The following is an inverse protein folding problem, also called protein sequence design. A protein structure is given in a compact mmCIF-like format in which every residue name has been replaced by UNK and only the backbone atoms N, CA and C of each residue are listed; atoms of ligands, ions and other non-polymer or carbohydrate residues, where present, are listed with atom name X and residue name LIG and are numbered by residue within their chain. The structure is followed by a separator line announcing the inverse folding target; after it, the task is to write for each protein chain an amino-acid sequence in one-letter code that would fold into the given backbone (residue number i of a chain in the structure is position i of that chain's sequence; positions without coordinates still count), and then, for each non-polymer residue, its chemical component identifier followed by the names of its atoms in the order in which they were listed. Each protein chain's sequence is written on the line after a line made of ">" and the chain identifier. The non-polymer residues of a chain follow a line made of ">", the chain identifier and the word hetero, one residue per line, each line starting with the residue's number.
data_IF_819757596994
#
_entry.id   IF_819757596994
#
_cell.length_a   1.000
_cell.length_b   1.000
_cell.length_c   1.000
_cell.angle_alpha   90.00
_cell.angle_beta   90.00
_cell.angle_gamma   90.00
#
_symmetry.space_group_name_H-M   'P 1'
#
loop_
_entity.id
_entity.type
_entity.pdbx_description
1 polymer ?
#
# COMPACT_ATOMS: atom_id res chain seq x y z
N UNK A 1 -5.12 -3.43 5.07
CA UNK A 1 -5.39 -2.14 5.28
C UNK A 1 -5.33 -1.59 4.64
N UNK A 2 -5.90 0.29 4.83
CA UNK A 2 -5.53 1.64 3.93
C UNK A 2 -6.92 1.88 2.86
N UNK A 3 -7.55 0.72 3.19
CA UNK A 3 -9.20 1.12 2.38
C UNK A 3 -10.27 1.88 3.25
N UNK A 4 -10.45 2.97 3.12
CA UNK A 4 -10.89 3.95 3.86
C UNK A 4 -12.35 3.58 3.83
N UNK A 5 -12.99 3.43 3.36
CA UNK A 5 -14.32 2.99 3.30
C UNK A 5 -15.04 1.92 3.48
N UNK A 6 -13.88 0.85 3.51
CA UNK A 6 -14.40 -0.65 3.74
C UNK A 6 -14.15 -0.56 5.74
N UNK A 7 -12.66 -0.01 6.00
CA UNK A 7 -12.30 -0.11 6.94
C UNK A 7 -12.36 0.86 7.99
N UNK A 8 -12.56 1.82 8.10
CA UNK A 8 -13.10 2.91 9.04
C UNK A 8 -12.82 2.62 10.26
N UNK A 9 -11.97 1.08 10.75
CA UNK A 9 -11.49 0.58 11.94
C UNK A 9 -12.88 -0.11 12.51
N UNK A 10 -13.74 -0.27 11.49
CA UNK A 10 -14.87 -1.58 12.07
C UNK A 10 -14.66 -2.79 11.94
N UNK A 11 -14.21 -3.20 13.26
CA UNK A 11 -13.91 -5.03 13.54
C UNK A 11 -14.95 -5.66 12.90
N UNK A 12 -16.20 -5.50 12.97
CA UNK A 12 -17.26 -6.00 12.01
C UNK A 12 -17.03 -7.08 11.00
N UNK A 13 -16.54 -5.65 9.64
CA UNK A 13 -16.16 -5.91 8.76
C UNK A 13 -14.87 -7.14 8.43
N UNK A 14 -13.76 -7.39 9.10
CA UNK A 14 -13.37 -7.98 9.36
C UNK A 14 -13.57 -9.92 10.01
N UNK A 15 -14.29 -9.17 11.13
CA UNK A 15 -15.46 -10.81 11.83
C UNK A 15 -16.40 -11.18 10.24
N UNK A 16 -16.85 -10.48 9.50
CA UNK A 16 -17.28 -10.81 8.04
C UNK A 16 -16.51 -11.52 6.93
N UNK A 17 -15.74 -11.07 6.84
CA UNK A 17 -14.39 -11.66 6.06
C UNK A 17 -13.90 -12.97 6.60
N UNK A 18 -13.33 -12.69 8.26
CA UNK A 18 -12.71 -13.72 8.95
C UNK A 18 -14.11 -15.37 8.14
N UNK A 19 -15.20 -15.30 8.76
CA UNK A 19 -16.64 -16.06 8.66
C UNK A 19 -16.82 -16.52 7.23
N UNK A 20 -16.69 -15.79 6.38
CA UNK A 20 -16.78 -16.02 5.02
C UNK A 20 -15.44 -16.88 4.30
N UNK A 21 -14.55 -16.84 4.96
CA UNK A 21 -13.16 -17.47 4.96
C UNK A 21 -12.93 -19.12 5.34
N UNK A 22 -13.41 -19.14 6.33
CA UNK A 22 -13.60 -20.48 7.38
C UNK A 22 -14.73 -21.32 7.07
N UNK A 23 -16.12 -20.09 6.30
CA UNK A 23 -17.05 -20.85 5.68
C UNK A 23 -16.50 -21.93 4.54
N UNK A 24 -15.56 -21.28 3.96
CA UNK A 24 -14.78 -21.53 2.50
C UNK A 24 -14.15 -22.85 3.00
N UNK A 25 -13.85 -23.03 4.07
CA UNK A 25 -12.66 -24.35 4.45
C UNK A 25 -13.76 -25.43 5.03
N UNK A 26 -14.53 -24.82 5.33
CA UNK A 26 -15.99 -26.04 5.81
C UNK A 26 -16.10 -26.95 4.10
N UNK A 27 -16.19 -26.22 3.29
CA UNK A 27 -16.24 -26.71 1.90
C UNK A 27 -15.03 -27.66 1.72
N UNK A 28 -14.29 -27.43 2.19
CA UNK A 28 -12.74 -28.16 1.47
C UNK A 28 -13.04 -28.90 2.46
N UNK A 29 -13.20 -30.51 2.02
CA UNK A 29 -13.02 -31.49 1.89
C UNK A 29 -11.71 -32.13 2.97
N UNK A 30 -10.78 -31.44 3.05
CA UNK A 30 -9.44 -32.28 3.17
C UNK A 30 -8.15 -30.78 3.74
N UNK A 31 -8.10 -30.56 4.89
CA UNK A 31 -7.09 -29.76 6.02
C UNK A 31 -5.99 -30.59 5.83
N UNK A 32 -4.74 -30.18 4.96
CA UNK A 32 -3.89 -30.97 5.27
C UNK A 32 -3.39 -30.45 7.21
N UNK A 33 -2.29 -31.82 7.52
CA UNK A 33 -2.51 -31.29 9.48
C UNK A 33 -1.36 -30.68 9.16
N UNK A 34 0.10 -30.72 8.42
CA UNK A 34 0.91 -29.43 7.98
C UNK A 34 0.78 -28.48 8.04
N UNK A 35 0.07 -28.04 7.17
CA UNK A 35 -1.06 -26.14 6.66
C UNK A 35 -1.56 -25.49 8.04
N UNK A 36 -2.27 -26.78 8.79
CA UNK A 36 -2.74 -26.71 10.03
C UNK A 36 -1.88 -26.10 11.12
N UNK A 37 -1.06 -27.22 11.51
CA UNK A 37 0.22 -26.71 12.43
C UNK A 37 1.07 -25.31 12.43
N UNK A 38 1.48 -25.18 10.94
CA UNK A 38 1.98 -24.33 10.59
C UNK A 38 1.68 -22.80 10.91
N UNK A 39 -0.03 -22.70 10.36
CA UNK A 39 -0.96 -21.94 11.01
C UNK A 39 -1.28 -20.78 12.05
N UNK A 40 -1.27 -22.14 12.88
CA UNK A 40 -1.46 -22.44 14.77
C UNK A 40 -0.36 -21.70 15.25
N UNK A 41 1.24 -22.32 14.52
CA UNK A 41 2.32 -21.96 15.14
C UNK A 41 2.05 -20.56 14.72
N UNK A 42 2.22 -19.70 13.11
CA UNK A 42 2.21 -18.73 13.16
C UNK A 42 1.41 -17.58 13.42
N UNK A 43 -0.33 -18.08 14.15
CA UNK A 43 -0.49 -17.35 14.86
C UNK A 43 -0.47 -16.83 16.48
N UNK A 44 0.11 -18.13 16.75
CA UNK A 44 0.49 -18.29 18.34
C UNK A 44 2.26 -17.22 18.44
N UNK A 45 2.83 -16.85 17.41
CA UNK A 45 4.14 -16.21 17.57
C UNK A 45 3.54 -14.84 17.43
N UNK A 46 2.68 -14.51 16.10
CA UNK A 46 1.93 -13.34 15.99
C UNK A 46 1.26 -12.74 17.01
N UNK A 47 0.31 -13.27 17.92
CA UNK A 47 -0.50 -12.90 19.30
C UNK A 47 0.39 -12.96 19.95
N UNK A 48 1.89 -13.70 20.31
CA UNK A 48 2.63 -13.36 21.51
C UNK A 48 3.24 -12.29 21.40
N UNK A 49 3.73 -11.83 20.71
CA UNK A 49 4.16 -10.61 19.83
C UNK A 49 3.73 -9.27 20.43
N UNK A 50 2.37 -9.52 19.97
CA UNK A 50 1.10 -8.59 19.98
C UNK A 50 0.83 -8.25 21.74
N UNK A 51 0.75 -9.46 22.28
CA UNK A 51 0.36 -9.55 23.58
C UNK A 51 1.76 -8.67 24.61
N UNK A 52 3.03 -8.76 24.16
CA UNK A 52 4.15 -8.41 24.55
C UNK A 52 4.39 -6.80 24.32
N UNK A 53 3.34 -6.54 22.87
CA UNK A 53 3.55 -5.21 22.76
C UNK A 53 2.27 -4.28 23.59
N UNK A 54 1.58 -4.83 23.67
CA UNK A 54 0.59 -4.40 24.36
C UNK A 54 0.91 -4.28 25.51
N UNK A 55 1.44 -5.45 26.62
CA UNK A 55 1.80 -5.31 28.07
C UNK A 55 3.25 -4.28 27.98
N UNK A 56 4.07 -3.75 26.97
CA UNK A 56 5.22 -3.12 27.19
C UNK A 56 4.71 -1.70 26.62
N UNK A 57 3.65 -1.55 25.91
CA UNK A 57 3.23 -0.24 25.20
C UNK A 57 3.26 0.98 26.98
N UNK A 58 4.25 1.89 26.15
CA UNK A 58 4.71 3.50 26.99
C UNK A 58 2.35 3.78 27.29
N UNK A 59 2.24 3.73 26.12
CA UNK A 59 1.14 4.81 25.11
C UNK A 59 0.56 3.81 25.26
N UNK A 60 -0.81 3.30 26.09
CA UNK A 60 -2.22 2.62 25.55
C UNK A 60 -3.14 2.84 24.45
N UNK A 61 -3.22 2.36 23.29
CA UNK A 61 -4.26 2.66 22.65
C UNK A 61 -5.50 2.58 23.08
N UNK A 62 -7.08 2.87 22.23
CA UNK A 62 -8.33 2.38 22.80
C UNK A 62 -8.39 0.98 22.33
N UNK A 63 -9.31 0.34 23.27
CA UNK A 63 -9.31 -1.03 23.06
C UNK A 63 -9.92 -1.88 22.08
N UNK A 64 -10.77 -0.92 21.06
CA UNK A 64 -11.37 -1.03 19.84
C UNK A 64 -10.10 -1.25 18.69
N UNK A 65 -8.96 -0.72 19.03
CA UNK A 65 -7.51 -0.62 18.24
C UNK A 65 -7.13 -1.34 18.57
N UNK A 66 -7.06 -2.05 19.55
CA UNK A 66 -6.29 -3.64 19.99
C UNK A 66 -7.24 -4.76 19.16
N UNK A 67 -8.34 -4.27 18.92
CA UNK A 67 -9.19 -5.32 19.04
C UNK A 67 -8.77 -5.62 17.30
N UNK A 68 -9.49 -4.53 16.52
CA UNK A 68 -8.74 -4.32 15.13
C UNK A 68 -7.67 -5.05 14.69
N UNK A 69 -6.75 -4.75 15.53
CA UNK A 69 -5.38 -5.22 15.29
C UNK A 69 -5.31 -6.70 15.42
N UNK A 70 -6.12 -7.68 16.17
CA UNK A 70 -5.98 -8.74 16.31
C UNK A 70 -6.81 -9.57 15.61
N UNK A 71 -8.13 -8.91 15.61
CA UNK A 71 -9.12 -9.08 14.09
C UNK A 71 -7.93 -9.00 12.43
N UNK A 72 -7.39 -8.32 12.56
CA UNK A 72 -6.60 -8.33 11.54
C UNK A 72 -5.53 -9.45 11.04
N UNK A 73 -4.35 -9.50 12.08
CA UNK A 73 -3.51 -11.08 12.35
C UNK A 73 -4.62 -11.85 11.81
N UNK A 74 -5.68 -12.05 12.67
CA UNK A 74 -6.43 -13.41 12.56
C UNK A 74 -6.74 -13.90 11.31
N UNK A 75 -7.30 -12.42 10.59
CA UNK A 75 -8.06 -12.85 9.03
C UNK A 75 -6.76 -12.69 8.21
N UNK A 76 -5.30 -11.92 8.56
CA UNK A 76 -4.27 -12.66 7.53
C UNK A 76 -4.19 -13.84 7.60
N UNK A 77 -3.89 -14.35 8.44
CA UNK A 77 -3.22 -15.72 8.80
C UNK A 77 -4.54 -16.72 8.35
N UNK A 78 -6.01 -16.52 8.14
CA UNK A 78 -6.55 -17.26 7.79
C UNK A 78 -6.53 -17.43 6.15
N UNK A 79 -6.22 -15.93 5.65
CA UNK A 79 -6.16 -15.78 4.12
C UNK A 79 -5.16 -16.79 3.93
N UNK A 80 -4.13 -16.70 4.69
CA UNK A 80 -2.71 -17.58 4.29
C UNK A 80 -3.09 -18.55 4.04
N UNK A 81 -3.49 -19.28 5.48
CA UNK A 81 -3.95 -20.68 5.60
C UNK A 81 -4.73 -21.21 4.15
N UNK A 82 -5.66 -20.80 3.68
CA UNK A 82 -6.43 -20.88 2.86
C UNK A 82 -5.97 -21.37 1.60
N UNK A 83 -5.17 -20.05 1.33
CA UNK A 83 -4.19 -20.21 -0.03
C UNK A 83 -2.81 -21.44 -0.08
N UNK A 84 -3.00 -21.56 1.14
CA UNK A 84 -1.93 -22.51 1.27
C UNK A 84 -2.07 -24.06 1.85
N UNK A 85 -3.47 -24.10 1.60
CA UNK A 85 -4.36 -25.44 2.06
C UNK A 85 -4.28 -25.89 0.48
N UNK A 86 -4.26 -24.95 -0.28
CA UNK A 86 -4.75 -25.35 -2.09
C UNK A 86 -3.45 -25.89 -2.84
N UNK A 87 -3.63 -26.82 -3.52
CA UNK A 87 -2.80 -27.62 -4.54
C UNK A 87 -1.98 -26.76 -5.24
N UNK A 88 -2.60 -25.92 -5.62
CA UNK A 88 -1.76 -25.04 -7.07
C UNK A 88 -1.36 -23.51 -5.74
N UNK A 89 -0.05 -23.31 -5.62
CA UNK A 89 0.69 -22.51 -4.88
C UNK A 89 0.27 -21.09 -5.96
N UNK A 90 0.23 -21.95 -7.38
CA UNK A 90 -0.26 -20.64 -8.61
C UNK A 90 -1.36 -19.32 -8.16
N UNK A 91 -2.56 -20.11 -7.17
CA UNK A 91 -3.86 -19.66 -7.45
C UNK A 91 -4.10 -18.36 -6.62
N UNK A 92 -2.83 -18.39 -5.69
CA UNK A 92 -2.68 -16.88 -4.42
C UNK A 92 -1.89 -16.03 -5.10
N UNK A 93 -1.07 -15.96 -6.49
CA UNK A 93 -0.53 -15.50 -7.16
C UNK A 93 -1.53 -14.86 -8.18
N UNK A 94 -1.78 -15.48 -8.91
CA UNK A 94 -2.86 -15.07 -9.64
C UNK A 94 -4.36 -14.33 -9.25
N UNK A 95 -4.83 -14.44 -8.02
CA UNK A 95 -5.55 -14.34 -7.11
C UNK A 95 -4.72 -12.35 -7.37
N UNK A 96 -4.14 -12.44 -6.39
CA UNK A 96 -3.11 -11.02 -6.06
C UNK A 96 -3.16 -10.11 -7.31
N UNK A 97 -2.75 -10.86 -8.39
CA UNK A 97 -2.16 -9.97 -9.48
C UNK A 97 -3.70 -9.93 -10.17
N UNK A 98 -4.67 -10.30 -10.20
CA UNK A 98 -6.07 -10.02 -10.65
C UNK A 98 -6.47 -8.76 -9.81
N UNK A 99 -6.42 -8.79 -8.83
CA UNK A 99 -6.85 -7.44 -7.77
C UNK A 99 -5.68 -6.45 -7.80
N UNK A 100 -4.53 -6.69 -7.98
CA UNK A 100 -3.55 -5.50 -8.13
C UNK A 100 -3.77 -4.52 -9.35
N UNK A 101 -4.05 -5.89 -10.35
CA UNK A 101 -5.20 -4.75 -11.77
C UNK A 101 -6.17 -3.95 -11.33
N UNK A 102 -6.66 -4.30 -11.00
CA UNK A 102 -8.00 -4.12 -10.31
C UNK A 102 -7.90 -2.52 -9.63
N UNK A 103 -7.06 -2.53 -8.57
CA UNK A 103 -6.33 -1.38 -7.97
C UNK A 103 -5.71 -0.53 -8.84
N UNK A 104 -5.17 -0.88 -9.97
CA UNK A 104 -4.71 -0.05 -10.71
C UNK A 104 -5.50 1.04 -12.00
N UNK A 105 -6.51 0.39 -12.25
CA UNK A 105 -7.26 1.02 -13.06
C UNK A 105 -8.43 1.51 -12.55
N UNK A 106 -8.49 1.60 -11.19
CA UNK A 106 -9.32 2.33 -10.08
C UNK A 106 -8.51 3.47 -9.87
N UNK A 107 -7.29 3.22 -9.77
CA UNK A 107 -6.10 4.74 -9.39
C UNK A 107 -6.31 5.44 -10.97
N UNK A 108 -6.67 4.91 -12.44
CA UNK A 108 -6.25 5.52 -13.34
C UNK A 108 -7.13 6.18 -13.31
N UNK A 109 -8.57 5.18 -13.12
CA UNK A 109 -10.07 6.06 -13.61
C UNK A 109 -10.26 6.95 -11.92
N UNK A 110 -9.22 6.74 -11.11
CA UNK A 110 -9.57 8.21 -10.09
C UNK A 110 -9.10 9.19 -10.36
N UNK A 111 -7.73 9.34 -10.89
CA UNK A 111 -6.77 10.25 -11.59
C UNK A 111 -7.89 10.90 -12.26
N UNK A 112 -8.26 10.40 -13.39
CA UNK A 112 -9.01 11.31 -14.80
C UNK A 112 -10.41 11.44 -14.25
N UNK A 113 -10.74 11.30 -13.33
CA UNK A 113 -12.11 11.62 -12.38
C UNK A 113 -11.93 12.94 -11.31
N UNK A 114 -11.07 12.90 -10.64
CA UNK A 114 -10.58 14.29 -10.34
C UNK A 114 -11.16 15.68 -11.54
N UNK A 115 -11.01 15.46 -12.59
CA UNK A 115 -11.19 16.59 -13.36
C UNK A 115 -12.69 16.62 -13.69
N UNK A 116 -13.49 16.10 -13.12
CA UNK A 116 -14.79 15.92 -13.53
C UNK A 116 -15.50 15.93 -11.56
N UNK A 117 -14.90 15.38 -10.91
CA UNK A 117 -15.37 15.49 -9.45
C UNK A 117 -15.29 17.12 -8.61
N UNK A 118 -13.92 17.73 -9.36
CA UNK A 118 -13.35 18.57 -7.95
C UNK A 118 -14.53 19.50 -7.15
N UNK A 119 -15.66 19.61 -7.87
CA UNK A 119 -16.39 20.63 -6.99
C UNK A 119 -17.55 20.48 -6.19
N UNK A 120 -17.30 18.45 -6.00
CA UNK A 120 -18.38 18.07 -4.99
C UNK A 120 -17.17 16.95 -4.73
N UNK A 121 -15.89 17.32 -3.73
CA UNK A 121 -15.03 16.67 -3.09
C UNK A 121 -15.29 17.10 -1.87
N UNK A 122 -15.26 16.51 -0.70
CA UNK A 122 -15.57 16.52 0.28
C UNK A 122 -14.34 16.18 1.28
N UNK A 123 -13.90 16.91 2.51
CA UNK A 123 -13.01 17.21 3.02
C UNK A 123 -13.12 15.95 4.38
N UNK A 124 -12.29 14.79 4.49
CA UNK A 124 -12.47 14.04 5.45
C UNK A 124 -11.14 13.89 6.38
N UNK A 125 -11.51 14.46 7.58
CA UNK A 125 -10.12 14.21 8.87
C UNK A 125 -10.22 13.33 10.07
N UNK A 126 -8.90 12.84 10.12
CA UNK A 126 -8.65 11.73 10.68
C UNK A 126 -7.43 12.55 11.96
N UNK A 127 -6.75 12.01 13.29
CA UNK A 127 -6.00 12.52 13.76
C UNK A 127 -4.64 12.69 12.66
N UNK A 128 -4.79 12.20 11.80
CA UNK A 128 -3.59 12.14 11.36
C UNK A 128 -3.53 11.96 9.66
N UNK A 129 -4.58 12.47 9.06
CA UNK A 129 -4.37 12.40 7.44
C UNK A 129 -5.90 13.18 7.62
N UNK A 130 -5.34 14.31 6.63
CA UNK A 130 -6.61 14.92 5.81
C UNK A 130 -6.76 14.31 4.33
N UNK A 131 -8.19 13.89 3.91
CA UNK A 131 -7.96 13.59 2.79
C UNK A 131 -9.60 13.95 2.02
N UNK A 132 -9.47 14.48 0.83
CA UNK A 132 -10.34 14.75 -0.07
C UNK A 132 -10.58 13.61 -0.81
N UNK A 133 -12.04 13.69 -0.51
CA UNK A 133 -12.69 12.21 -1.23
C UNK A 133 -13.98 12.70 -1.77
N UNK A 134 -14.57 11.93 -2.90
CA UNK A 134 -15.30 11.68 -3.99
C UNK A 134 -16.65 10.45 -3.18
N UNK A 135 -17.40 10.55 -2.46
CA UNK A 135 -18.81 9.84 -1.79
C UNK A 135 -17.95 7.96 -1.74
N UNK A 136 -16.76 8.40 -1.00
CA UNK A 136 -16.11 7.91 -0.49
C UNK A 136 -15.56 6.51 -1.47
N UNK A 137 -15.72 6.69 -2.77
CA UNK A 137 -15.20 5.95 -4.33
C UNK A 137 -13.80 6.10 -4.43
N UNK A 138 -13.62 8.20 -4.42
CA UNK A 138 -11.76 8.29 -4.72
C UNK A 138 -11.46 9.17 -3.89
N UNK A 139 -10.12 9.09 -3.29
CA UNK A 139 -9.91 9.80 -2.50
C UNK A 139 -8.43 10.13 -2.96
N UNK A 140 -8.38 11.26 -2.23
CA UNK A 140 -6.89 12.49 -2.94
C UNK A 140 -6.67 12.87 -1.91
N UNK A 141 -5.41 12.42 -1.67
CA UNK A 141 -4.62 12.83 0.02
C UNK A 141 -4.22 14.20 -0.59
N UNK A 142 -4.46 15.08 0.81
CA UNK A 142 -4.09 16.34 0.79
C UNK A 142 -2.55 16.22 1.88
N UNK A 143 -1.94 17.23 1.81
CA UNK A 143 -1.17 17.77 2.89
C UNK A 143 -1.48 18.78 3.81
N UNK A 144 -1.25 19.59 4.65
CA UNK A 144 -2.15 20.79 5.72
C UNK A 144 -3.04 21.38 3.97
N UNK A 145 -3.86 20.83 3.96
CA UNK A 145 -4.99 21.30 3.37
C UNK A 145 -4.73 21.69 1.90
N UNK A 146 -3.35 21.43 1.61
CA UNK A 146 -2.66 22.03 0.36
C UNK A 146 -2.69 20.80 -1.17
N UNK A 147 -3.26 20.91 -2.19
CA UNK A 147 -2.86 20.36 -3.42
C UNK A 147 -1.07 20.19 -3.33
N UNK A 148 -0.33 19.64 -3.80
CA UNK A 148 0.66 18.73 -3.65
C UNK A 148 1.65 19.08 -4.99
N UNK A 149 0.89 18.81 -5.96
CA UNK A 149 1.81 19.02 -7.74
C UNK A 149 1.17 20.01 -8.22
N UNK A 150 2.01 20.93 -8.11
CA UNK A 150 1.82 22.16 -9.51
C UNK A 150 2.49 21.72 -10.50
N UNK A 151 1.36 21.30 -11.95
CA UNK A 151 1.79 21.21 -12.71
C UNK A 151 0.77 21.91 -13.61
N UNK A 152 1.30 22.86 -14.72
CA UNK A 152 1.14 23.75 -16.07
C UNK A 152 -0.55 24.70 -15.42
N UNK A 153 -0.14 25.09 -14.34
CA UNK A 153 -0.75 26.14 -13.41
C UNK A 153 -1.85 25.16 -13.02
N UNK A 154 -1.94 24.13 -12.70
CA UNK A 154 -3.30 23.31 -12.10
C UNK A 154 -2.36 22.88 -10.85
N UNK A 155 -3.61 22.53 -9.88
CA UNK A 155 -3.20 22.55 -8.63
C UNK A 155 -3.53 20.34 -8.56
N UNK A 156 -2.98 20.05 -8.18
CA UNK A 156 -3.41 18.47 -8.43
C UNK A 156 -3.07 17.81 -7.40
N UNK A 157 -4.19 17.45 -6.10
CA UNK A 157 -3.71 16.36 -4.67
C UNK A 157 -3.05 15.20 -5.43
N UNK A 158 -2.57 14.25 -4.60
CA UNK A 158 -1.89 13.14 -4.57
C UNK A 158 -2.96 12.57 -4.65
N UNK A 159 -2.88 11.31 -5.80
CA UNK A 159 -3.78 10.16 -5.76
C UNK A 159 -3.83 9.14 -4.68
N UNK A 160 -4.92 8.98 -4.12
CA UNK A 160 -4.49 8.08 -3.10
C UNK A 160 -5.45 6.55 -3.53
N UNK A 161 -6.07 6.86 -4.85
CA UNK A 161 -7.43 5.84 -4.82
C UNK A 161 -8.53 5.58 -4.57
N UNK A 162 -8.32 4.09 -4.05
CA UNK A 162 -9.68 3.57 -2.88
C UNK A 162 -8.68 3.63 -1.36
N UNK A 163 -7.52 4.08 -1.24
CA UNK A 163 -7.02 4.30 0.07
C UNK A 163 -6.93 5.30 0.67
N UNK A 164 -7.03 5.63 1.84
CA UNK A 164 -6.22 6.80 2.62
C UNK A 164 -5.31 7.46 2.67
N UNK A 165 -4.07 6.72 2.24
CA UNK A 165 -3.05 7.14 1.84
C UNK A 165 -2.23 7.24 0.32
N UNK A 166 -1.92 7.99 -0.44
CA UNK A 166 -0.97 7.89 -1.85
C UNK A 166 0.10 6.77 -1.18
N UNK A 167 1.14 6.90 -0.60
CA UNK A 167 1.50 5.86 0.18
C UNK A 167 1.54 4.45 0.19
N UNK A 168 -0.06 4.37 0.57
CA UNK A 168 -0.61 2.94 0.64
C UNK A 168 -0.76 2.37 -1.07
N UNK A 169 -1.07 3.15 -2.01
CA UNK A 169 -1.51 3.17 -3.08
C UNK A 169 -0.04 2.52 -4.36
N UNK A 170 0.64 3.53 -3.55
CA UNK A 170 2.18 3.26 -4.19
C UNK A 170 2.46 1.82 -4.11
N UNK A 171 2.89 1.44 -2.92
CA UNK A 171 3.02 0.15 -2.48
C UNK A 171 2.86 -0.93 -3.46
N UNK A 172 1.00 -0.92 -3.76
CA UNK A 172 0.39 -1.71 -4.27
C UNK A 172 1.03 -2.29 -5.81
N UNK A 173 0.58 -0.93 -6.17
CA UNK A 173 1.14 -0.70 -7.37
C UNK A 173 2.95 -1.03 -7.56
N UNK A 174 3.66 -0.86 -7.14
CA UNK A 174 5.24 -1.28 -7.53
C UNK A 174 5.60 -2.81 -7.19
N UNK A 175 4.13 -3.50 -6.08
CA UNK A 175 4.10 -4.74 -5.96
C UNK A 175 3.45 -5.45 -7.60
N UNK A 176 2.14 -5.05 -8.03
CA UNK A 176 2.27 -4.65 -9.41
C UNK A 176 3.17 -4.83 -10.49
N UNK A 177 3.77 -3.76 -10.60
CA UNK A 177 4.87 -3.93 -11.41
C UNK A 177 6.01 -4.87 -11.16
N UNK A 178 6.37 -5.27 -9.74
CA UNK A 178 7.12 -6.82 -9.68
C UNK A 178 6.75 -8.16 -10.18
N UNK A 179 6.02 -7.97 -9.68
CA UNK A 179 5.12 -9.67 -10.85
C UNK A 179 5.02 -9.50 -12.07
N UNK A 180 4.44 -7.95 -12.55
CA UNK A 180 4.16 -8.26 -14.01
C UNK A 180 5.96 -8.42 -14.53
N UNK A 181 6.87 -8.21 -14.18
CA UNK A 181 8.46 -8.57 -14.63
C UNK A 181 8.75 -9.46 -14.51
N UNK A 182 8.61 -10.29 -13.24
CA UNK A 182 9.34 -11.25 -12.67
C UNK A 182 8.64 -12.48 -12.61
N UNK A 183 6.77 -12.65 -12.51
CA UNK A 183 6.52 -14.01 -13.42
C UNK A 183 5.45 -13.33 -14.07
N UNK A 184 4.99 -12.50 -14.82
CA UNK A 184 4.15 -12.94 -15.71
C UNK A 184 4.64 -12.34 -17.21
N UNK A 185 3.71 -12.18 -18.04
CA UNK A 185 3.95 -11.95 -19.35
C UNK A 185 4.68 -10.46 -19.96
N UNK A 186 5.11 -9.99 -19.01
CA UNK A 186 6.02 -8.69 -19.62
C UNK A 186 5.21 -7.92 -20.26
N UNK A 187 4.09 -7.06 -20.52
CA UNK A 187 3.51 -6.58 -20.88
C UNK A 187 3.52 -4.98 -20.90
N UNK A 188 4.01 -4.50 -22.03
CA UNK A 188 4.83 -3.41 -22.13
C UNK A 188 3.38 -2.06 -21.88
N UNK A 189 2.62 -2.43 -22.54
CA UNK A 189 1.46 -1.56 -21.87
C UNK A 189 0.54 -1.01 -20.94
N UNK A 190 0.42 -2.34 -19.78
CA UNK A 190 0.72 -2.58 -18.57
C UNK A 190 1.69 -1.72 -17.38
N UNK A 191 2.82 -2.32 -18.29
CA UNK A 191 4.08 -1.74 -17.16
C UNK A 191 3.92 -0.15 -17.87
N UNK A 192 3.72 0.63 -18.72
CA UNK A 192 3.31 1.95 -18.96
C UNK A 192 2.08 2.79 -18.06
N UNK A 193 0.77 1.72 -18.04
CA UNK A 193 0.12 1.97 -17.01
C UNK A 193 0.50 2.45 -15.54
N UNK A 194 0.59 1.01 -14.97
CA UNK A 194 1.55 0.97 -13.43
C UNK A 194 2.23 1.99 -13.41
N UNK A 195 3.82 2.64 -14.57
CA UNK A 195 4.14 3.87 -13.98
C UNK A 195 3.59 5.16 -14.08
N UNK A 196 2.83 5.69 -15.33
CA UNK A 196 1.39 6.38 -14.75
C UNK A 196 1.24 6.41 -13.48
N UNK A 197 0.39 5.21 -13.30
CA UNK A 197 -0.85 5.52 -11.67
C UNK A 197 0.10 5.54 -10.47
N UNK A 198 1.82 5.71 -10.75
CA UNK A 198 3.01 5.60 -9.72
C UNK A 198 2.95 6.93 -9.64
N UNK A 199 3.19 7.14 -10.88
CA UNK A 199 3.47 8.95 -10.75
C UNK A 199 2.25 9.98 -10.14
N UNK A 200 1.21 9.46 -10.29
CA UNK A 200 -0.35 10.44 -10.48
C UNK A 200 -0.03 9.82 -8.32
N UNK A 201 0.55 9.32 -7.94
CA UNK A 201 0.51 9.09 -6.06
C UNK A 201 1.97 10.06 -5.73
N UNK A 202 2.57 10.58 -6.53
CA UNK A 202 3.32 11.48 -6.33
C UNK A 202 4.21 11.33 -4.89
N UNK A 203 4.85 9.83 -4.93
CA UNK A 203 5.58 9.63 -3.62
C UNK A 203 6.84 9.07 -4.00
N UNK A 204 7.72 9.92 -2.89
CA UNK A 204 9.36 9.98 -3.08
C UNK A 204 9.90 8.41 -2.86
N UNK A 205 9.16 7.97 -2.25
CA UNK A 205 8.85 6.55 -1.86
C UNK A 205 8.74 5.10 -2.58
N UNK A 206 7.60 5.82 -3.25
CA UNK A 206 7.32 4.68 -4.62
C UNK A 206 8.38 4.66 -5.76
N UNK A 207 8.27 6.39 -6.29
CA UNK A 207 9.49 6.53 -7.29
C UNK A 207 10.79 6.02 -6.88
N UNK A 208 11.46 6.10 -5.96
CA UNK A 208 12.38 5.24 -5.45
C UNK A 208 12.12 3.73 -5.75
N UNK A 209 11.62 3.07 -4.81
CA UNK A 209 11.12 1.35 -5.20
C UNK A 209 10.91 1.27 -6.77
N UNK A 210 9.91 2.33 -7.49
CA UNK A 210 10.40 1.88 -9.02
C UNK A 210 11.47 2.00 -9.84
N UNK A 211 12.53 2.98 -9.57
CA UNK A 211 13.81 3.43 -9.66
C UNK A 211 15.00 2.26 -9.92
N UNK A 212 14.41 1.73 -8.16
CA UNK A 212 15.23 0.39 -8.29
C UNK A 212 14.78 -1.16 -8.81
N UNK A 213 13.55 -1.18 -8.96
CA UNK A 213 13.30 -2.20 -9.59
C UNK A 213 13.34 -1.95 -11.14
N UNK A 214 13.56 -0.82 -11.77
CA UNK A 214 13.66 -0.89 -13.38
C UNK A 214 15.16 -0.84 -13.58
N UNK A 215 15.88 -0.14 -12.52
CA UNK A 215 17.43 -0.72 -12.50
C UNK A 215 17.84 -2.55 -12.14
N UNK A 216 17.13 -2.89 -11.05
CA UNK A 216 17.28 -4.18 -10.97
C UNK A 216 16.97 -5.32 -12.20
N UNK A 217 15.94 -4.89 -13.19
CA UNK A 217 15.73 -6.00 -13.81
C UNK A 217 16.27 -5.41 -15.49
N UNK A 218 16.80 -4.16 -15.61
CA UNK A 218 17.23 -4.37 -16.44
C UNK A 218 18.63 -4.49 -16.62
N UNK A 219 19.79 -4.63 -15.14
CA UNK A 219 20.69 -5.59 -15.54
C UNK A 219 20.92 -6.63 -15.50
N UNK A 220 19.83 -7.43 -15.29
CA UNK A 220 19.61 -8.62 -15.73
C UNK A 220 19.22 -8.92 -17.36
N UNK A 221 18.78 -7.84 -17.57
CA UNK A 221 18.57 -8.17 -19.26
C UNK A 221 19.66 -6.82 -20.30
N UNK A 222 20.81 -7.44 -20.30
CA UNK A 222 21.79 -7.07 -20.87
C UNK A 222 21.60 -6.84 -22.23
N UNK A 223 20.55 -6.40 -22.94
CA UNK A 223 20.13 -5.83 -24.02
C UNK A 223 19.76 -4.75 -24.69
N UNK A 224 19.32 -3.27 -23.72
CA UNK A 224 18.86 -2.39 -24.02
C UNK A 224 19.32 -1.09 -22.86
N UNK A 225 20.49 -0.80 -22.77
CA UNK A 225 20.82 0.29 -21.83
C UNK A 225 20.43 1.53 -21.95
N UNK A 226 20.01 1.98 -23.29
CA UNK A 226 20.09 3.39 -23.58
C UNK A 226 18.80 3.53 -23.05
N UNK A 227 17.60 2.74 -23.71
CA UNK A 227 16.46 2.86 -23.34
C UNK A 227 15.88 2.83 -22.08
N UNK A 228 16.57 2.52 -20.94
CA UNK A 228 16.83 2.27 -19.70
C UNK A 228 16.97 3.62 -18.65
N UNK A 229 18.19 4.21 -19.41
CA UNK A 229 18.42 5.39 -18.51
C UNK A 229 17.65 6.48 -19.05
N UNK A 230 16.98 6.63 -20.81
CA UNK A 230 16.25 7.49 -20.99
C UNK A 230 14.67 6.81 -20.06
N UNK A 231 14.46 6.56 -19.56
CA UNK A 231 13.44 6.18 -18.60
C UNK A 231 13.64 6.72 -17.35
N UNK A 232 14.80 6.73 -17.03
CA UNK A 232 15.36 6.76 -15.37
C UNK A 232 15.53 8.16 -15.15
N UNK A 233 16.17 8.96 -16.19
CA UNK A 233 16.25 10.25 -16.16
C UNK A 233 14.93 11.19 -15.65
N UNK A 234 13.55 11.11 -16.26
CA UNK A 234 13.02 11.64 -16.18
C UNK A 234 12.52 11.26 -14.51
N UNK A 235 12.41 10.11 -14.04
CA UNK A 235 12.03 9.74 -12.94
C UNK A 235 12.66 10.27 -11.73
N UNK A 236 14.08 9.79 -11.91
CA UNK A 236 14.66 10.72 -10.86
C UNK A 236 14.60 11.96 -10.90
N UNK A 237 14.11 13.07 -11.99
CA UNK A 237 14.15 14.18 -11.91
C UNK A 237 12.93 14.42 -10.93
N UNK A 238 12.27 13.88 -11.26
CA UNK A 238 10.49 13.83 -10.71
C UNK A 238 10.99 13.49 -8.86
N UNK A 239 11.66 12.55 -8.85
CA UNK A 239 12.12 12.15 -7.69
C UNK A 239 12.66 13.25 -6.64
N UNK A 240 13.97 14.02 -7.03
CA UNK A 240 14.79 14.63 -6.90
C UNK A 240 13.74 15.86 -6.90
N UNK A 241 13.17 16.77 -7.46
CA UNK A 241 12.23 17.29 -7.14
C UNK A 241 11.09 17.39 -5.97
N UNK A 242 10.39 16.02 -5.93
CA UNK A 242 9.83 15.79 -4.16
C UNK A 242 10.29 15.77 -3.31
N UNK A 243 11.52 14.98 -3.06
CA UNK A 243 12.53 15.08 -2.53
C UNK A 243 13.21 16.02 -1.33
N UNK A 244 13.70 17.08 -2.90
CA UNK A 244 13.81 18.46 -2.29
C UNK A 244 12.52 19.42 -1.65
N UNK A 245 11.65 19.53 -1.95
CA UNK A 245 9.88 20.00 -1.78
C UNK A 245 9.91 19.09 0.36
N UNK A 246 10.83 18.16 -0.26
CA UNK A 246 10.00 16.84 1.55
C UNK A 246 11.54 17.66 2.35
N UNK A 247 12.20 17.70 2.12
CA UNK A 247 13.73 18.51 2.74
C UNK A 247 13.78 19.92 2.94
N UNK A 248 13.60 20.89 2.36
CA UNK A 248 13.71 22.44 2.51
C UNK A 248 12.23 22.71 2.24
N UNK A 249 11.11 22.14 1.66
CA UNK A 249 9.83 22.66 1.54
C UNK A 249 8.73 22.91 2.65
N UNK A 250 7.53 23.04 2.63
CA UNK A 250 6.38 22.48 3.27
C UNK A 250 5.89 21.44 4.07
N UNK A 251 7.23 20.56 3.05
CA UNK A 251 6.71 19.26 4.17
C UNK A 251 7.57 18.40 4.83
N UNK A 252 8.39 20.27 5.23
CA UNK A 252 9.70 19.16 5.76
C UNK A 252 9.73 18.63 7.27
N UNK A 253 8.50 19.15 7.82
CA UNK A 253 8.24 18.54 9.16
C UNK A 253 7.95 16.85 9.20
N UNK A 254 7.62 16.44 7.64
CA UNK A 254 7.27 14.87 7.55
C UNK A 254 8.20 14.20 7.42
N UNK A 255 9.24 15.22 6.56
CA UNK A 255 10.93 14.34 6.64
C UNK A 255 11.46 14.12 7.95
N UNK A 256 11.21 15.45 8.77
CA UNK A 256 11.71 15.30 10.52
C UNK A 256 11.09 14.03 10.67
N UNK A 257 10.04 13.64 11.33
CA UNK A 257 9.47 12.78 11.74
C UNK A 257 9.95 11.67 11.37
N UNK A 258 10.28 11.32 10.22
CA UNK A 258 10.61 9.86 9.82
C UNK A 258 11.75 9.74 10.19
N UNK A 259 12.97 10.89 10.22
CA UNK A 259 14.22 11.05 10.41
C UNK A 259 14.08 10.27 12.06
N UNK A 260 13.26 11.20 12.95
CA UNK A 260 13.53 11.24 14.16
C UNK A 260 12.81 9.38 14.52
N UNK A 261 11.96 9.16 13.83
CA UNK A 261 11.32 7.93 14.13
C UNK A 261 12.16 6.27 13.31
N UNK A 262 12.98 6.91 12.61
CA UNK A 262 14.26 6.19 12.58
C UNK A 262 15.21 5.95 13.49
N UNK A 263 15.59 6.95 13.89
CA UNK A 263 17.04 7.18 14.33
C UNK A 263 16.79 7.35 16.06
N UNK A 264 15.37 7.19 16.50
CA UNK A 264 14.60 7.07 17.84
C UNK A 264 15.10 5.71 18.89
N UNK A 265 14.50 4.71 17.94
CA UNK A 265 15.03 2.77 18.66
C UNK A 265 16.18 3.40 18.94
N UNK A 266 17.51 3.77 18.02
CA UNK A 266 19.11 3.52 18.65
C UNK A 266 19.16 4.31 19.33
N UNK A 267 19.27 5.48 19.79
CA UNK A 267 19.15 6.33 20.64
C UNK A 267 18.66 5.95 22.21
N UNK A 268 17.51 5.28 22.28
CA UNK A 268 17.07 4.37 23.72
C UNK A 268 17.68 3.38 23.43
N UNK A 269 18.50 2.56 22.45
CA UNK A 269 18.94 1.17 23.11
C UNK A 269 20.13 1.32 23.38
N UNK A 270 21.19 2.42 23.18
CA UNK A 270 22.36 3.25 23.75
C UNK A 270 21.93 3.86 25.04
N UNK A 271 21.11 4.63 25.65
CA UNK A 271 20.55 5.06 26.60
C UNK A 271 20.74 4.17 27.86
#
# INVERSE_FOLDING_TARGET
>A
GGLLFVFNRNPAFLVLVSTVISSLFFLQHRIKNTTFYSSLLVLFVLFSLFAINFTLATNLQSLTKYLFLGLTIFTTVLVLFYYNNQESKTVFINSLYFILKLVLFHALFSFIAYFFVIDNLFLITSEYHETLTFNYLFHYSLKGGVAVIHLFGFDFPRNAGMFWEAGILQGYLNLLFFLEISIFKRNRKLLALIILAILTTYSTTGLLFLILQIVYFSYKSLKSNIKIILLIIPLYLIFNINLNEKIYGERQSSFQKRLFDLTQPFFIAIA
#
